data_IF_983802819719
#
_entry.id   IF_983802819719
#
_cell.length_a   1.000
_cell.length_b   1.000
_cell.length_c   1.000
_cell.angle_alpha   90.00
_cell.angle_beta   90.00
_cell.angle_gamma   90.00
#
_symmetry.space_group_name_H-M   'P 1'
#
loop_
_entity.id
_entity.type
_entity.pdbx_description
1 polymer ?
#
# COMPACT_ATOMS: atom_id res chain seq x y z
N UNK A 1 20.71 -7.13 -11.95
CA UNK A 1 20.29 -8.50 -11.47
C UNK A 1 18.90 -8.06 -11.23
N UNK A 2 17.45 -8.50 -11.68
CA UNK A 2 16.25 -8.08 -11.70
C UNK A 2 15.93 -8.45 -10.11
N UNK A 3 15.50 -7.53 -9.70
CA UNK A 3 14.55 -7.53 -8.13
C UNK A 3 13.43 -8.23 -8.18
N UNK A 4 13.16 -9.19 -9.34
CA UNK A 4 11.99 -9.80 -9.67
C UNK A 4 11.55 -11.28 -8.75
N UNK A 5 10.38 -10.31 -8.04
CA UNK A 5 9.79 -11.58 -6.76
C UNK A 5 9.16 -12.38 -7.56
N UNK A 6 8.66 -13.60 -6.38
CA UNK A 6 6.97 -14.22 -6.80
C UNK A 6 6.45 -13.99 -5.58
N UNK A 7 5.69 -13.74 -5.95
CA UNK A 7 4.43 -13.37 -5.27
C UNK A 7 4.45 -12.42 -4.02
N UNK A 8 5.52 -11.58 -4.99
CA UNK A 8 5.56 -10.11 -3.29
C UNK A 8 6.97 -9.38 -3.88
N UNK A 9 6.73 -8.20 -3.25
CA UNK A 9 7.26 -7.37 -3.48
C UNK A 9 9.16 -6.93 -3.06
N UNK A 10 9.91 -6.73 -3.59
CA UNK A 10 11.41 -6.66 -3.63
C UNK A 10 11.87 -5.53 -3.50
N UNK A 11 12.43 -4.47 -2.68
CA UNK A 11 13.05 -3.21 -2.70
C UNK A 11 14.29 -3.08 -3.21
N UNK A 12 14.64 -4.63 -4.06
CA UNK A 12 16.22 -4.45 -4.80
C UNK A 12 15.87 -3.35 -6.08
N UNK A 13 16.65 -2.98 -6.72
CA UNK A 13 16.85 -1.64 -7.28
C UNK A 13 16.45 -1.03 -6.85
N UNK A 14 15.70 -0.68 -5.81
CA UNK A 14 15.10 0.70 -5.49
C UNK A 14 15.94 1.69 -4.87
N UNK A 15 16.04 2.46 -4.75
CA UNK A 15 16.99 3.77 -4.69
C UNK A 15 16.62 4.14 -2.93
N UNK A 16 16.30 3.52 -1.84
CA UNK A 16 15.69 4.04 -0.64
C UNK A 16 16.42 5.23 -0.25
N UNK A 17 17.38 5.78 -0.22
CA UNK A 17 18.10 6.57 -0.19
C UNK A 17 17.91 8.02 -0.74
N UNK A 18 16.71 8.27 -1.74
CA UNK A 18 16.22 9.43 -2.67
C UNK A 18 14.73 9.07 -2.23
N UNK A 19 13.63 8.10 -1.93
CA UNK A 19 12.63 7.79 -2.24
C UNK A 19 12.01 7.43 -1.03
N UNK A 20 11.03 7.67 -0.78
CA UNK A 20 10.23 7.04 0.41
C UNK A 20 9.64 6.05 -0.51
N UNK A 21 9.11 4.65 -0.09
CA UNK A 21 8.54 3.61 -0.39
C UNK A 21 7.59 3.43 1.01
N UNK A 22 6.23 3.20 0.44
CA UNK A 22 5.70 2.75 0.96
C UNK A 22 4.76 1.51 0.23
N UNK A 23 4.65 0.64 1.22
CA UNK A 23 4.39 -0.69 0.46
C UNK A 23 3.44 -1.99 1.45
N UNK A 24 2.43 -2.79 1.16
CA UNK A 24 2.52 -3.89 1.77
C UNK A 24 1.30 -4.63 1.26
N UNK A 25 0.50 -5.39 2.22
CA UNK A 25 -0.59 -6.20 1.32
C UNK A 25 -2.12 -5.96 1.26
N UNK A 26 -3.21 -6.13 0.83
CA UNK A 26 -4.18 -5.81 0.91
C UNK A 26 -4.90 -7.42 1.62
N UNK A 27 -5.51 -7.50 2.56
CA UNK A 27 -5.75 -8.94 3.17
C UNK A 27 -7.29 -8.79 3.58
N UNK A 28 -8.32 -10.09 3.45
CA UNK A 28 -9.47 -10.03 3.92
C UNK A 28 -9.33 -11.44 4.64
N UNK A 29 -9.14 -11.19 6.07
CA UNK A 29 -8.69 -11.81 7.18
C UNK A 29 -7.34 -12.99 6.77
N UNK A 30 -7.29 -13.84 6.27
CA UNK A 30 -5.62 -14.40 6.06
C UNK A 30 -5.71 -14.01 4.71
N UNK A 31 -6.58 -13.82 3.81
CA UNK A 31 -6.56 -14.17 2.34
C UNK A 31 -5.94 -12.76 1.46
N UNK A 32 -5.25 -12.83 0.91
CA UNK A 32 -4.91 -11.91 -0.34
C UNK A 32 -5.96 -11.29 -0.92
N UNK A 33 -6.06 -10.35 -0.96
CA UNK A 33 -7.07 -9.40 -2.00
C UNK A 33 -6.65 -9.28 -3.45
N UNK A 34 -6.79 -9.79 -4.55
CA UNK A 34 -6.67 -9.30 -5.60
C UNK A 34 -7.00 -8.56 -6.24
N UNK A 35 -7.00 -7.53 -7.07
CA UNK A 35 -7.60 -6.50 -7.84
C UNK A 35 -8.23 -5.43 -6.83
N UNK A 36 -7.68 -5.48 -5.71
CA UNK A 36 -8.37 -4.25 -5.19
C UNK A 36 -7.41 -3.33 -4.99
N UNK A 37 -8.26 -1.72 -5.19
CA UNK A 37 -7.54 -0.45 -5.67
C UNK A 37 -7.40 -0.19 -4.41
N UNK A 38 -5.77 0.85 -4.37
CA UNK A 38 -5.24 1.50 -3.20
C UNK A 38 -4.86 3.08 -3.56
N UNK A 39 -5.16 3.79 -3.24
CA UNK A 39 -5.35 5.09 -3.82
C UNK A 39 -4.20 5.88 -2.43
N UNK A 40 -3.21 6.18 -3.11
CA UNK A 40 -2.60 7.38 -1.83
C UNK A 40 -2.80 8.84 -2.63
N UNK A 41 -3.17 9.17 -0.26
CA UNK A 41 -4.29 10.52 -0.67
C UNK A 41 -2.86 11.31 -0.35
N UNK A 42 -2.35 12.67 -0.24
CA UNK A 42 -1.58 13.65 0.18
C UNK A 42 -2.48 13.67 2.15
N UNK A 43 -1.56 14.63 2.67
CA UNK A 43 -1.90 15.07 3.98
C UNK A 43 -3.38 15.97 3.75
N UNK A 44 -3.76 16.76 2.74
CA UNK A 44 -4.48 17.25 2.47
C UNK A 44 -6.18 16.56 1.89
N UNK A 45 -5.53 14.94 1.86
CA UNK A 45 -7.09 14.07 1.53
C UNK A 45 -6.58 14.45 -0.07
N UNK A 46 -5.91 14.72 -0.79
CA UNK A 46 -5.74 14.75 -2.65
C UNK A 46 -5.62 14.01 -2.75
N UNK A 47 -6.07 13.12 -4.31
CA UNK A 47 -5.72 12.05 -4.72
C UNK A 47 -4.57 12.35 -5.51
N UNK A 48 -3.39 11.31 -5.19
CA UNK A 48 -1.94 11.42 -6.04
C UNK A 48 -1.98 10.63 -6.40
N UNK A 49 -2.07 8.91 -6.15
CA UNK A 49 -2.13 7.78 -7.36
C UNK A 49 -2.65 6.72 -6.95
N UNK A 50 -3.00 5.96 -7.82
CA UNK A 50 -3.74 4.67 -7.09
C UNK A 50 -3.32 3.56 -7.98
N UNK A 51 -3.15 2.52 -7.40
CA UNK A 51 -2.52 0.99 -8.03
C UNK A 51 -3.47 -0.06 -7.83
N UNK A 52 -3.73 -1.27 -8.65
CA UNK A 52 -4.43 -2.41 -8.18
C UNK A 52 -3.35 -3.45 -7.42
N UNK A 53 -3.94 -4.38 -6.31
CA UNK A 53 -3.34 -5.19 -5.74
C UNK A 53 -3.04 -6.34 -6.90
N UNK A 54 -2.11 -6.52 -6.82
CA UNK A 54 -1.31 -7.82 -7.29
C UNK A 54 -1.83 -9.29 -6.93
N UNK A 55 -1.57 -10.48 -7.67
CA UNK A 55 -2.70 -11.27 -7.58
C UNK A 55 -2.41 -12.11 -5.83
N UNK A 56 -1.25 -11.98 -5.75
CA UNK A 56 -0.93 -11.93 -3.73
C UNK A 56 -1.51 -10.83 -3.32
N UNK A 57 -2.20 -9.94 -3.23
CA UNK A 57 -2.91 -8.82 -2.75
C UNK A 57 -1.70 -7.36 -2.65
N UNK A 58 -0.32 -7.40 -2.76
CA UNK A 58 0.46 -6.34 -3.17
C UNK A 58 0.08 -4.98 -3.14
N UNK A 59 1.02 -4.28 -2.98
CA UNK A 59 0.80 -2.54 -3.43
C UNK A 59 2.28 -2.03 -3.13
N UNK A 60 2.44 -1.17 -3.63
CA UNK A 60 3.66 -0.45 -3.51
C UNK A 60 3.44 1.15 -4.20
N UNK A 61 4.41 2.41 -3.14
CA UNK A 61 3.90 3.82 -4.05
C UNK A 61 5.52 4.24 -3.95
N UNK A 62 6.12 5.28 -4.23
CA UNK A 62 6.56 6.05 -4.30
C UNK A 62 6.24 7.44 -3.48
N UNK A 63 6.49 7.60 -2.63
CA UNK A 63 6.13 8.92 -2.71
C UNK A 63 6.88 9.74 -1.42
N UNK A 64 6.80 11.10 -1.21
CA UNK A 64 7.51 12.10 -0.74
C UNK A 64 7.64 11.73 0.84
N UNK A 65 8.80 12.75 1.71
CA UNK A 65 8.13 12.35 3.22
C UNK A 65 6.91 13.01 3.29
N UNK A 66 5.93 12.58 4.46
CA UNK A 66 4.95 13.24 4.79
C UNK A 66 4.36 12.30 5.52
N UNK A 67 3.14 12.75 5.91
CA UNK A 67 1.41 11.29 6.09
C UNK A 67 1.11 11.54 5.01
N UNK A 68 0.52 10.47 4.85
CA UNK A 68 -0.40 10.10 4.00
C UNK A 68 -1.82 8.95 4.29
N UNK A 69 -2.36 9.09 3.34
CA UNK A 69 -3.58 8.00 3.65
C UNK A 69 -3.86 6.93 2.59
N UNK A 70 -3.96 5.95 2.92
CA UNK A 70 -4.10 4.24 1.77
C UNK A 70 -5.26 4.35 1.71
N UNK A 71 -6.05 4.83 0.78
CA UNK A 71 -7.77 4.52 0.85
C UNK A 71 -7.80 3.01 -0.16
N UNK A 72 -8.45 2.05 0.87
CA UNK A 72 -8.21 0.25 -0.08
C UNK A 72 -9.96 0.42 -0.49
N UNK A 73 -9.96 0.22 -1.82
CA UNK A 73 -11.25 0.23 -2.49
C UNK A 73 -11.40 -1.39 -2.67
N UNK A 74 -12.54 -2.14 -2.34
CA UNK A 74 -12.33 -3.52 -2.62
C UNK A 74 -13.77 -3.86 -2.95
N UNK A 75 -14.94 -4.70 -3.82
CA UNK A 75 -15.82 -5.17 -3.14
C UNK A 75 -16.51 -5.26 -1.95
N UNK A 76 -17.58 -4.33 -1.51
CA UNK A 76 -17.80 -4.78 -0.63
C UNK A 76 -17.16 -3.98 0.69
N UNK A 77 -16.29 -3.19 0.78
CA UNK A 77 -15.22 -2.73 1.31
C UNK A 77 -14.64 -1.14 1.48
N UNK A 78 -14.33 -0.60 2.24
CA UNK A 78 -13.63 0.81 1.62
C UNK A 78 -12.93 0.88 3.39
N UNK A 79 -11.53 1.16 3.37
CA UNK A 79 -10.73 1.56 4.48
C UNK A 79 -9.73 2.46 4.33
N UNK A 80 -9.64 3.79 5.14
CA UNK A 80 -8.48 4.69 5.32
C UNK A 80 -7.43 4.04 6.01
N UNK A 81 -6.08 3.68 5.71
CA UNK A 81 -5.10 4.05 7.08
C UNK A 81 -4.17 5.20 6.44
N UNK A 82 -3.52 5.85 7.61
CA UNK A 82 -2.37 6.48 7.96
C UNK A 82 -1.40 5.91 7.59
N UNK A 83 -0.36 6.74 7.07
CA UNK A 83 0.97 6.34 6.93
C UNK A 83 2.06 7.26 7.22
N UNK A 84 3.12 7.21 7.40
CA UNK A 84 4.17 8.15 7.29
C UNK A 84 5.34 7.46 6.52
N UNK A 85 5.05 8.77 5.10
CA UNK A 85 6.43 7.98 4.45
C UNK A 85 7.47 8.93 5.13
N UNK A 86 9.21 8.14 4.79
CA UNK A 86 10.06 9.00 5.43
C UNK A 86 11.45 7.91 4.49
N UNK A 87 11.77 9.91 3.82
CA UNK A 87 12.95 9.23 2.93
C UNK A 87 13.82 8.30 3.48
N UNK A 88 14.40 7.33 2.36
CA UNK A 88 15.41 6.37 2.71
C UNK A 88 14.42 5.54 3.58
N UNK A 89 13.43 5.13 3.65
CA UNK A 89 12.69 4.12 4.03
C UNK A 89 11.97 3.47 3.46
N UNK A 90 11.07 2.16 3.94
CA UNK A 90 10.32 1.62 3.12
C UNK A 90 9.22 1.39 4.62
N UNK A 91 8.28 2.12 4.46
CA UNK A 91 7.03 1.46 5.26
C UNK A 91 5.93 0.58 4.62
N UNK A 92 6.26 -0.65 5.67
CA UNK A 92 5.00 -1.52 5.39
C UNK A 92 4.01 -1.57 6.10
N UNK A 93 2.95 -1.80 5.69
CA UNK A 93 1.61 -1.17 6.06
C UNK A 93 0.73 -2.54 5.36
N UNK A 94 0.07 -3.56 6.38
CA UNK A 94 -0.76 -4.51 5.58
C UNK A 94 -1.66 -3.80 5.86
N UNK A 95 -3.42 -4.02 4.96
CA UNK A 95 -4.55 -3.55 5.35
C UNK A 95 -5.78 -4.36 5.30
N UNK A 96 -6.09 -4.98 6.25
CA UNK A 96 -6.74 -6.03 6.56
C UNK A 96 -8.62 -5.54 6.36
N UNK A 97 -9.23 -6.13 5.61
CA UNK A 97 -10.44 -5.47 5.70
C UNK A 97 -11.34 -6.43 6.38
N UNK A 98 -11.28 -7.13 6.98
CA UNK A 98 -11.77 -7.95 7.98
C UNK A 98 -12.02 -7.03 9.63
N UNK A 99 -10.99 -6.22 9.52
CA UNK A 99 -11.15 -5.32 11.05
C UNK A 99 -11.58 -4.29 10.37
N UNK A 100 -11.52 -3.65 9.01
CA UNK A 100 -12.41 -2.71 8.82
C UNK A 100 -13.55 -2.69 8.73
N UNK A 101 -14.28 -3.85 8.56
CA UNK A 101 -15.31 -4.42 8.48
C UNK A 101 -16.14 -4.44 9.62
N UNK A 102 -14.85 -5.41 10.73
CA UNK A 102 -15.54 -4.90 12.01
C UNK A 102 -15.94 -4.00 13.08
N UNK A 103 -15.05 -2.84 12.31
CA UNK A 103 -14.72 -1.52 13.03
C UNK A 103 -16.19 -0.69 11.78
N UNK A 104 -16.75 -1.47 10.91
CA UNK A 104 -17.88 -0.49 10.13
C UNK A 104 -19.39 -1.01 11.26
#
# INVERSE_FOLDING_TARGET
MCGATTGGLSVEGINVTKEAVIQGRVLRGDAPVAGAYVRLLDSGGEFTAEVPTSATGHFRFFAGDGSWTLRTLAPGAKLDRKVVATRGTVSEVDVDLEVAGAAA
#
